data_IF_776626516393
#
_entry.id   IF_776626516393
#
_cell.length_a   1.000
_cell.length_b   1.000
_cell.length_c   1.000
_cell.angle_alpha   90.00
_cell.angle_beta   90.00
_cell.angle_gamma   90.00
#
_symmetry.space_group_name_H-M   'P 1'
#
loop_
_entity.id
_entity.type
_entity.pdbx_description
1 polymer ?
#
# COMPACT_ATOMS: atom_id res chain seq x y z
N UNK A 1 21.52 41.15 3.93
CA UNK A 1 21.25 40.57 2.55
C UNK A 1 21.77 38.92 2.31
N UNK A 2 22.74 38.87 3.28
CA UNK A 2 23.37 37.23 2.93
C UNK A 2 23.04 36.47 3.96
N UNK A 3 22.22 36.93 5.53
CA UNK A 3 22.19 35.67 6.45
C UNK A 3 21.02 35.80 5.87
N UNK A 4 19.68 36.08 5.55
CA UNK A 4 18.38 36.30 5.08
C UNK A 4 18.01 35.52 3.87
N UNK A 5 19.18 35.22 3.14
CA UNK A 5 19.52 34.31 1.96
C UNK A 5 19.76 33.01 2.27
N UNK A 6 20.16 32.97 3.13
CA UNK A 6 20.94 31.55 4.17
C UNK A 6 19.55 30.89 4.62
N UNK A 7 19.34 31.50 5.57
CA UNK A 7 17.78 31.71 6.00
C UNK A 7 16.60 30.88 5.01
N UNK A 8 16.15 31.32 4.60
CA UNK A 8 15.71 31.13 3.45
C UNK A 8 15.60 29.54 2.60
N UNK A 9 17.21 29.88 2.34
CA UNK A 9 17.59 28.31 1.69
C UNK A 9 17.60 27.28 3.10
N UNK A 10 17.76 27.39 4.13
CA UNK A 10 17.89 26.24 4.97
C UNK A 10 16.32 26.15 5.28
N UNK A 11 14.88 26.55 5.25
CA UNK A 11 13.81 26.77 5.56
C UNK A 11 13.18 25.88 4.26
N UNK A 12 13.79 26.11 3.16
CA UNK A 12 13.35 25.84 1.68
C UNK A 12 13.98 23.92 1.66
N UNK A 13 15.26 23.83 2.11
CA UNK A 13 15.86 22.76 2.64
C UNK A 13 15.18 21.59 3.57
N UNK A 14 14.57 22.03 4.47
CA UNK A 14 13.83 21.08 5.43
C UNK A 14 12.53 21.10 4.76
N UNK A 15 11.90 22.05 4.14
CA UNK A 15 10.38 21.44 3.74
C UNK A 15 10.74 20.29 2.42
N UNK A 16 12.06 20.73 1.86
CA UNK A 16 12.30 19.30 0.69
C UNK A 16 12.72 18.25 1.86
N UNK A 17 13.26 17.97 2.82
CA UNK A 17 13.59 16.79 3.40
C UNK A 17 12.49 15.87 3.91
N UNK A 18 11.36 16.73 4.54
CA UNK A 18 10.00 16.57 5.15
C UNK A 18 9.20 16.19 3.65
N UNK A 19 9.21 16.76 2.66
CA UNK A 19 8.25 15.71 1.35
C UNK A 19 8.79 14.38 1.23
N UNK A 20 9.97 14.26 0.88
CA UNK A 20 11.15 13.03 0.35
C UNK A 20 10.98 12.06 1.78
N UNK A 21 11.25 12.21 3.26
CA UNK A 21 10.57 11.18 4.30
C UNK A 21 9.32 10.96 4.08
N UNK A 22 8.18 11.54 3.78
CA UNK A 22 6.78 11.28 3.66
C UNK A 22 6.28 10.45 2.29
N UNK A 23 7.26 10.76 1.50
CA UNK A 23 7.02 9.74 0.06
C UNK A 23 7.87 8.46 0.53
N UNK A 24 9.29 8.34 0.89
CA UNK A 24 9.10 7.46 1.86
C UNK A 24 8.86 6.52 2.40
N UNK A 25 8.04 6.76 3.55
CA UNK A 25 7.19 6.52 4.23
C UNK A 25 5.49 5.75 3.66
N UNK A 26 5.37 6.57 2.44
CA UNK A 26 4.47 6.23 1.76
C UNK A 26 4.88 5.07 0.99
N UNK A 27 5.84 4.69 -0.09
CA UNK A 27 6.56 4.04 -0.80
C UNK A 27 6.61 2.66 0.09
N UNK A 28 6.76 2.59 1.53
CA UNK A 28 7.12 1.27 1.95
C UNK A 28 5.62 1.08 2.54
N UNK A 29 4.89 1.60 2.84
CA UNK A 29 3.57 1.63 3.16
C UNK A 29 2.55 0.10 2.12
N UNK A 30 3.08 0.74 0.54
CA UNK A 30 2.36 -0.07 -0.67
C UNK A 30 3.91 -0.79 -1.12
N UNK A 31 4.87 -1.24 -0.19
CA UNK A 31 5.67 -2.01 -0.56
C UNK A 31 4.67 -3.73 -1.02
N UNK A 32 5.65 -4.16 -1.80
CA UNK A 32 5.09 -5.67 -1.85
C UNK A 32 4.75 -6.49 -0.57
N UNK A 33 6.10 -6.34 0.44
CA UNK A 33 6.32 -7.28 1.17
C UNK A 33 5.16 -6.59 2.33
N UNK A 34 4.77 -5.46 2.62
CA UNK A 34 3.42 -5.06 3.28
C UNK A 34 2.52 -5.47 2.78
N UNK A 35 2.11 -5.11 1.60
CA UNK A 35 1.05 -5.69 1.14
C UNK A 35 0.65 -7.15 1.40
N UNK A 36 1.29 -8.13 0.98
CA UNK A 36 1.99 -9.23 1.31
C UNK A 36 1.46 -9.97 2.62
N UNK A 37 2.19 -9.39 3.58
CA UNK A 37 1.53 -9.15 4.94
C UNK A 37 0.40 -9.20 5.57
N UNK A 38 -0.03 -7.96 5.16
CA UNK A 38 -2.06 -7.53 5.02
C UNK A 38 -2.84 -8.41 4.70
N UNK A 39 -2.53 -9.10 3.38
CA UNK A 39 -3.06 -10.25 2.66
C UNK A 39 -2.66 -11.54 3.55
N UNK A 40 -1.83 -11.52 4.22
CA UNK A 40 -1.42 -12.87 4.97
C UNK A 40 -2.74 -12.68 6.12
N UNK A 41 -2.77 -11.54 6.62
CA UNK A 41 -3.75 -11.45 7.83
C UNK A 41 -4.52 -10.96 7.42
N UNK A 42 -5.52 -11.58 6.62
CA UNK A 42 -6.94 -11.21 6.21
C UNK A 42 -7.92 -12.35 6.42
N UNK A 43 -8.58 -12.04 7.49
CA UNK A 43 -9.79 -13.33 7.54
C UNK A 43 -10.62 -14.11 6.62
N UNK A 44 -10.59 -15.19 6.71
CA UNK A 44 -11.65 -15.54 5.34
C UNK A 44 -11.11 -15.85 3.56
N UNK A 45 -9.97 -15.56 3.91
CA UNK A 45 -8.78 -15.67 2.92
C UNK A 45 -7.54 -16.61 3.08
N UNK A 46 -7.88 -17.83 2.88
CA UNK A 46 -7.35 -18.94 3.22
C UNK A 46 -5.85 -18.89 2.78
N UNK A 47 -4.62 -19.05 2.75
CA UNK A 47 -3.39 -19.00 2.45
C UNK A 47 -3.20 -20.41 1.57
N UNK A 48 -2.82 -19.74 -0.10
CA UNK A 48 -2.61 -20.82 -1.04
C UNK A 48 -4.55 -21.28 -1.84
N UNK A 49 -5.30 -20.49 -1.26
CA UNK A 49 -6.89 -20.12 -1.85
C UNK A 49 -6.81 -20.10 -3.26
N UNK A 50 -7.16 -20.05 -4.35
CA UNK A 50 -6.98 -19.69 -5.20
C UNK A 50 -7.81 -17.96 -5.44
N UNK A 51 -8.27 -17.65 -4.43
CA UNK A 51 -8.11 -16.18 -4.67
C UNK A 51 -7.52 -15.60 -4.04
N UNK A 52 -6.33 -16.36 -2.63
CA UNK A 52 -5.05 -15.59 -2.34
C UNK A 52 -3.80 -15.71 -3.68
N UNK A 53 -3.99 -16.89 -4.29
CA UNK A 53 -3.00 -17.15 -5.03
C UNK A 53 -3.05 -15.91 -6.28
N UNK A 54 -4.66 -15.31 -6.85
CA UNK A 54 -4.85 -14.72 -7.54
C UNK A 54 -4.39 -12.99 -6.91
N UNK A 55 -4.92 -13.25 -5.68
CA UNK A 55 -4.78 -11.56 -5.08
C UNK A 55 -3.08 -11.12 -5.02
N UNK A 56 -1.85 -12.14 -4.78
CA UNK A 56 -0.30 -12.30 -4.69
C UNK A 56 -0.36 -11.95 -5.88
N UNK A 57 -0.90 -12.21 -6.84
CA UNK A 57 0.03 -11.98 -8.92
C UNK A 57 -0.65 -10.61 -9.00
N UNK A 58 -1.84 -10.26 -8.34
CA UNK A 58 -2.75 -9.08 -8.73
C UNK A 58 -1.94 -7.87 -7.91
N UNK A 59 -1.63 -8.22 -6.52
CA UNK A 59 -0.81 -7.00 -5.58
C UNK A 59 0.55 -6.84 -6.39
N UNK A 60 1.08 -7.92 -6.89
CA UNK A 60 2.80 -7.98 -6.80
C UNK A 60 3.27 -6.92 -8.25
N UNK A 61 2.13 -7.62 -9.41
CA UNK A 61 2.36 -6.68 -10.57
C UNK A 61 1.77 -5.03 -10.60
N UNK A 62 0.91 -4.60 -9.41
CA UNK A 62 0.42 -3.37 -10.33
C UNK A 62 0.66 -2.55 -8.84
N UNK A 63 0.98 -1.51 -8.88
CA UNK A 63 0.99 -0.51 -7.47
C UNK A 63 -0.06 -0.13 -7.07
N UNK A 64 -1.09 0.41 -8.36
CA UNK A 64 -2.14 0.65 -8.22
C UNK A 64 -3.31 0.16 -7.64
N UNK A 65 -3.02 -1.05 -7.22
CA UNK A 65 -3.92 -2.77 -6.97
C UNK A 65 -3.41 -2.59 -5.00
N UNK A 66 -1.95 -2.08 -5.01
CA UNK A 66 -1.25 -1.92 -3.47
C UNK A 66 -1.72 -0.39 -2.89
N UNK A 67 -2.09 0.16 -3.66
CA UNK A 67 -2.28 1.31 -3.21
C UNK A 67 -3.41 1.51 -2.34
N UNK A 68 -4.57 1.14 -3.97
CA UNK A 68 -6.28 0.56 -3.39
C UNK A 68 -6.08 -0.01 -1.74
N UNK A 69 -5.99 -1.07 -2.23
CA UNK A 69 -5.76 -2.12 -0.94
C UNK A 69 -5.10 -2.00 0.49
N UNK A 70 -4.41 -1.12 0.84
CA UNK A 70 -3.29 -0.66 2.06
C UNK A 70 -4.47 0.09 2.11
N UNK A 71 -5.22 1.15 1.33
CA UNK A 71 -6.28 2.17 1.91
C UNK A 71 -7.84 2.09 2.25
N UNK A 72 -7.90 0.22 2.22
CA UNK A 72 -9.04 -0.13 2.65
C UNK A 72 -8.97 -0.24 4.01
N UNK A 73 -10.29 0.24 4.83
CA UNK A 73 -9.78 0.47 6.33
C UNK A 73 -10.26 -0.87 6.92
N UNK A 74 -11.29 -1.33 6.40
CA UNK A 74 -11.99 -2.52 6.62
C UNK A 74 -11.44 -3.94 5.92
N UNK A 75 -11.26 -5.15 6.59
CA UNK A 75 -10.91 -6.77 6.11
C UNK A 75 -11.82 -6.85 5.38
N UNK A 76 -13.55 -6.82 5.40
CA UNK A 76 -14.55 -7.05 4.34
C UNK A 76 -14.44 -5.93 3.20
N UNK A 77 -13.71 -4.63 3.78
CA UNK A 77 -13.26 -4.13 2.05
C UNK A 77 -12.28 -4.21 1.66
N UNK A 78 -11.43 -4.68 1.66
CA UNK A 78 -10.13 -5.54 0.83
C UNK A 78 -10.53 -6.67 0.82
N UNK A 79 -11.49 -7.70 1.46
CA UNK A 79 -11.62 -9.46 0.54
C UNK A 79 -12.20 -8.75 -0.90
N UNK A 80 -13.61 -8.05 -0.28
CA UNK A 80 -14.55 -7.24 -1.78
C UNK A 80 -13.51 -6.61 -2.52
N UNK A 81 -12.79 -6.05 -2.94
CA UNK A 81 -11.29 -6.00 -3.29
C UNK A 81 -10.90 -6.84 -4.16
N UNK A 82 -10.30 -7.56 -3.69
CA UNK A 82 -9.54 -8.83 -4.12
C UNK A 82 -10.79 -9.76 -5.01
N UNK A 83 -11.70 -10.21 -4.72
CA UNK A 83 -12.98 -10.69 -5.42
C UNK A 83 -13.34 -9.95 -6.90
N UNK A 84 -13.24 -8.58 -6.29
CA UNK A 84 -13.54 -7.58 -7.77
C UNK A 84 -12.78 -7.53 -8.86
N UNK A 85 -11.28 -7.95 -7.86
CA UNK A 85 -10.04 -7.33 -9.19
C UNK A 85 -9.40 -9.19 -9.67
N UNK A 86 -9.98 -10.07 -9.04
CA UNK A 86 -9.48 -11.47 -9.30
C UNK A 86 -10.65 -12.32 -10.13
N UNK A 87 -12.10 -11.80 -9.79
CA UNK A 87 -13.17 -12.21 -10.75
C UNK A 87 -13.36 -13.68 -9.46
N UNK A 88 -12.53 -14.24 -8.36
CA UNK A 88 -12.71 -15.27 -7.12
C UNK A 88 -13.26 -14.80 -6.24
N UNK A 89 -14.14 -15.71 -5.49
CA UNK A 89 -14.68 -15.38 -4.94
C UNK A 89 -14.00 -16.16 -3.45
N UNK A 90 -14.08 -15.93 -1.94
CA UNK A 90 -13.52 -16.21 -1.05
C UNK A 90 -14.53 -17.59 -1.21
N UNK A 91 -13.29 -18.37 0.13
CA UNK A 91 -14.52 -20.01 -0.21
C UNK A 91 -15.58 -19.86 1.23
N UNK A 92 -16.45 -20.22 0.60
CA UNK A 92 -17.88 -20.58 1.64
C UNK A 92 -17.66 -21.55 2.74
N UNK A 93 -17.17 -21.42 3.55
CA UNK A 93 -17.08 -22.18 5.18
C UNK A 93 -18.67 -23.10 5.22
#
# INVERSE_FOLDING_TARGET
MVVEACVKRTEALEVKNKIAERMLERQEAFSVENVLEILYALPEVREWSPLYEAAMETLIDNEGNRRAFVTMKTDEAKIRFLELRTKIKRDDD
#
